data_IF_884192279431
#
_entry.id   IF_884192279431
#
_cell.length_a   1.000
_cell.length_b   1.000
_cell.length_c   1.000
_cell.angle_alpha   90.00
_cell.angle_beta   90.00
_cell.angle_gamma   90.00
#
_symmetry.space_group_name_H-M   'P 1'
#
loop_
_entity.id
_entity.type
_entity.pdbx_description
1 polymer ?
#
# COMPACT_ATOMS: atom_id res chain seq x y z
N UNK A 1 -28.77 -45.20 50.12
CA UNK A 1 -28.68 -45.23 48.87
C UNK A 1 -28.27 -43.50 48.94
N UNK A 2 -27.04 -43.59 47.93
CA UNK A 2 -26.14 -42.39 47.24
C UNK A 2 -25.68 -41.23 47.98
N UNK A 3 -24.36 -41.74 48.22
CA UNK A 3 -23.53 -40.51 48.77
C UNK A 3 -22.86 -39.30 47.83
N UNK A 4 -23.68 -38.28 48.80
CA UNK A 4 -23.05 -36.88 48.08
C UNK A 4 -21.72 -36.13 48.44
N UNK A 5 -20.70 -37.19 47.96
CA UNK A 5 -19.63 -36.44 48.92
C UNK A 5 -18.68 -36.78 47.28
N UNK A 6 -19.04 -37.13 46.28
CA UNK A 6 -18.85 -36.92 44.93
C UNK A 6 -18.95 -35.64 43.77
N UNK A 7 -19.93 -34.92 44.32
CA UNK A 7 -20.94 -33.85 43.63
C UNK A 7 -19.71 -32.45 43.22
N UNK A 8 -19.61 -32.50 44.66
CA UNK A 8 -18.71 -31.17 44.61
C UNK A 8 -17.18 -31.17 43.63
N UNK A 9 -16.49 -32.14 43.26
CA UNK A 9 -15.21 -31.82 42.41
C UNK A 9 -15.78 -31.58 41.15
N UNK A 10 -17.20 -32.43 40.79
CA UNK A 10 -17.57 -32.11 39.12
C UNK A 10 -17.72 -30.67 38.95
N UNK A 11 -18.71 -30.18 39.85
CA UNK A 11 -19.01 -29.11 39.76
C UNK A 11 -18.33 -27.82 39.53
N UNK A 12 -17.05 -27.77 40.10
CA UNK A 12 -15.53 -27.00 40.08
C UNK A 12 -15.27 -27.04 38.24
N UNK A 13 -14.94 -28.34 37.95
CA UNK A 13 -14.50 -28.57 36.76
C UNK A 13 -15.65 -27.83 35.65
N UNK A 14 -16.97 -28.10 35.67
CA UNK A 14 -18.20 -27.79 35.19
C UNK A 14 -17.61 -26.39 34.82
N UNK A 15 -17.66 -25.10 35.88
CA UNK A 15 -17.66 -24.50 36.45
C UNK A 15 -16.66 -23.37 35.50
N UNK A 16 -15.17 -24.24 35.82
CA UNK A 16 -14.01 -23.79 34.79
C UNK A 16 -13.65 -23.88 33.60
N UNK A 17 -14.38 -25.19 33.14
CA UNK A 17 -14.34 -25.06 31.40
C UNK A 17 -15.43 -24.15 30.67
N UNK A 18 -16.50 -23.20 31.76
CA UNK A 18 -17.39 -22.41 30.90
C UNK A 18 -16.74 -21.36 31.45
N UNK A 19 -15.79 -21.22 32.39
CA UNK A 19 -14.73 -20.31 32.09
C UNK A 19 -13.56 -19.87 30.67
N UNK A 20 -13.05 -20.69 30.68
CA UNK A 20 -12.40 -21.39 29.46
C UNK A 20 -13.13 -20.86 28.02
N UNK A 21 -13.89 -21.30 27.69
CA UNK A 21 -15.10 -20.97 26.97
C UNK A 21 -16.00 -19.70 26.48
N UNK A 22 -15.94 -18.87 27.49
CA UNK A 22 -16.64 -17.58 27.39
C UNK A 22 -15.51 -16.49 27.36
N UNK A 23 -13.86 -17.04 27.39
CA UNK A 23 -12.88 -16.16 27.14
C UNK A 23 -13.34 -14.86 25.85
N UNK A 24 -13.67 -13.95 25.82
CA UNK A 24 -13.28 -13.23 24.74
C UNK A 24 -12.18 -12.82 24.09
N UNK A 25 -12.13 -13.28 22.35
CA UNK A 25 -10.78 -13.51 21.73
C UNK A 25 -10.03 -11.95 22.32
N UNK A 26 -9.09 -12.62 23.01
CA UNK A 26 -8.22 -11.56 23.69
C UNK A 26 -7.38 -11.33 22.35
N UNK A 27 -7.66 -9.84 22.57
CA UNK A 27 -7.48 -8.56 22.02
C UNK A 27 -5.94 -8.99 21.86
N UNK A 28 -5.20 -9.25 20.87
CA UNK A 28 -3.87 -9.14 20.04
C UNK A 28 -3.58 -7.94 20.68
N UNK A 29 -3.06 -7.75 22.25
CA UNK A 29 -2.28 -6.23 22.29
C UNK A 29 -1.19 -6.30 20.98
N UNK A 30 -1.22 -5.21 20.21
CA UNK A 30 -0.83 -4.82 18.82
C UNK A 30 0.96 -5.16 19.47
N UNK A 31 1.21 -6.24 19.05
CA UNK A 31 2.93 -6.33 19.33
C UNK A 31 3.46 -5.68 18.82
N UNK A 32 4.72 -4.37 19.70
CA UNK A 32 4.90 -3.07 18.97
C UNK A 32 5.66 -3.96 17.58
N UNK A 33 5.17 -3.41 16.40
CA UNK A 33 5.87 -3.36 15.42
C UNK A 33 7.22 -3.38 15.43
N UNK A 34 7.70 -4.94 15.35
CA UNK A 34 8.98 -5.08 15.04
C UNK A 34 9.43 -4.08 13.56
N UNK A 35 10.27 -2.95 14.03
CA UNK A 35 10.70 -2.90 13.04
C UNK A 35 10.88 -2.95 11.21
N UNK A 36 9.61 -2.77 10.60
CA UNK A 36 9.74 -3.77 9.85
C UNK A 36 10.71 -3.04 8.54
N UNK A 37 11.66 -3.52 8.53
CA UNK A 37 13.02 -2.87 7.97
C UNK A 37 12.62 -2.89 6.07
N UNK A 38 12.48 -2.10 5.33
CA UNK A 38 12.68 -2.51 4.02
C UNK A 38 13.56 -3.51 3.73
N UNK A 39 13.04 -4.48 2.74
CA UNK A 39 14.17 -5.29 2.19
C UNK A 39 14.72 -4.71 1.11
N UNK A 40 16.37 -4.97 0.54
CA UNK A 40 16.48 -4.42 -0.65
C UNK A 40 16.55 -5.77 -1.47
N UNK A 41 15.55 -5.50 -2.38
CA UNK A 41 15.54 -6.36 -3.73
C UNK A 41 16.28 -5.62 -4.80
N UNK A 42 17.41 -6.64 -4.84
CA UNK A 42 18.11 -5.94 -6.15
C UNK A 42 18.55 -4.63 -6.74
N UNK A 43 18.94 -3.81 -5.35
CA UNK A 43 18.67 -2.44 -5.08
C UNK A 43 18.02 -1.60 -5.03
N UNK A 44 16.36 -1.89 -5.07
CA UNK A 44 15.27 -1.51 -4.69
C UNK A 44 14.97 -1.70 -3.02
N UNK A 45 14.63 -0.61 -2.55
CA UNK A 45 14.48 -1.07 -0.65
C UNK A 45 12.73 -1.00 -1.06
N UNK A 46 12.23 -2.38 -0.76
CA UNK A 46 10.71 -2.52 -0.85
C UNK A 46 10.02 -2.87 0.71
N UNK A 47 9.32 -2.62 1.01
CA UNK A 47 8.12 -2.72 2.02
C UNK A 47 8.33 -4.78 1.69
N UNK A 48 8.23 -5.54 2.80
CA UNK A 48 8.19 -6.85 2.68
C UNK A 48 6.50 -6.87 2.45
N UNK A 49 6.05 -7.84 1.20
CA UNK A 49 4.94 -8.30 0.97
C UNK A 49 5.19 -9.38 -0.12
N UNK A 50 4.45 -10.01 -0.21
CA UNK A 50 4.03 -11.57 -1.47
C UNK A 50 3.97 -10.70 -3.08
N UNK A 51 4.55 -10.12 -3.83
CA UNK A 51 4.65 -10.25 -5.00
C UNK A 51 3.26 -10.65 -5.82
N UNK A 52 3.12 -11.74 -5.85
CA UNK A 52 2.08 -12.84 -6.38
C UNK A 52 0.70 -12.42 -5.47
N UNK A 53 0.85 -12.02 -4.47
CA UNK A 53 -0.52 -11.25 -4.31
C UNK A 53 -1.10 -10.06 -4.71
N UNK A 54 0.13 -9.48 -5.29
CA UNK A 54 0.17 -7.60 -5.73
C UNK A 54 -0.27 -8.05 -6.83
N UNK A 55 0.49 -8.86 -7.93
CA UNK A 55 0.05 -9.60 -9.50
C UNK A 55 -1.41 -10.40 -9.21
N UNK A 56 -1.92 -11.05 -8.38
CA UNK A 56 -2.99 -11.98 -8.67
C UNK A 56 -4.38 -10.49 -8.17
N UNK A 57 -4.30 -9.48 -7.67
CA UNK A 57 -4.98 -8.40 -7.45
C UNK A 57 -5.57 -8.09 -9.21
N UNK A 58 -4.06 -7.72 -10.16
CA UNK A 58 -4.13 -7.30 -11.12
C UNK A 58 -4.09 -5.91 -11.63
N UNK A 59 -3.53 -5.17 -12.72
CA UNK A 59 -4.03 -4.01 -13.35
C UNK A 59 -5.60 -3.43 -12.90
N UNK A 60 -5.34 -1.90 -12.84
CA UNK A 60 -7.02 -1.72 -12.68
C UNK A 60 -7.90 -1.78 -13.76
N UNK A 61 -9.04 -1.50 -13.44
CA UNK A 61 -10.36 -1.34 -14.32
C UNK A 61 -10.16 0.10 -14.21
N UNK A 62 -10.80 0.59 -15.75
CA UNK A 62 -11.06 2.27 -16.37
C UNK A 62 -11.43 3.08 -15.18
N UNK A 63 -10.81 3.50 -14.12
CA UNK A 63 -10.99 4.93 -13.35
C UNK A 63 -10.77 5.04 -11.98
N UNK A 64 -10.50 3.28 -11.44
CA UNK A 64 -10.30 2.89 -10.47
C UNK A 64 -8.95 3.03 -9.55
N UNK A 65 -8.09 3.79 -10.30
CA UNK A 65 -6.56 3.66 -9.89
C UNK A 65 -7.08 3.85 -8.54
N UNK A 66 -7.62 4.90 -7.73
CA UNK A 66 -7.71 4.71 -6.37
C UNK A 66 -8.47 3.56 -5.65
N UNK A 67 -9.01 2.80 -5.61
CA UNK A 67 -9.33 1.70 -5.53
C UNK A 67 -8.70 0.40 -5.38
N UNK A 68 -7.56 0.24 -6.33
CA UNK A 68 -6.84 -0.61 -6.65
C UNK A 68 -5.41 0.33 -5.82
N UNK A 69 -5.13 1.20 -5.72
CA UNK A 69 -4.01 1.48 -4.91
C UNK A 69 -4.56 1.32 -3.24
N UNK A 70 -5.50 1.45 -3.11
CA UNK A 70 -6.14 1.16 -1.66
C UNK A 70 -5.98 -0.18 -1.40
N UNK A 71 -6.25 -1.08 -2.02
CA UNK A 71 -6.45 -2.87 -2.47
C UNK A 71 -5.15 -3.30 -2.28
N UNK A 72 -3.82 -2.94 -3.00
CA UNK A 72 -2.57 -3.22 -2.78
C UNK A 72 -1.74 -2.94 -1.32
N UNK A 73 -2.46 -1.49 -0.93
CA UNK A 73 -1.88 -1.03 0.27
C UNK A 73 -2.37 -2.10 1.40
N UNK A 74 -3.40 -1.80 1.47
CA UNK A 74 -4.09 -3.54 2.23
C UNK A 74 -3.76 -4.22 2.20
N UNK A 75 -3.35 -5.25 1.15
CA UNK A 75 -2.39 -6.01 0.86
C UNK A 75 -1.53 -6.42 1.49
N UNK A 76 -0.39 -4.84 1.04
CA UNK A 76 0.89 -4.85 2.16
C UNK A 76 0.80 -5.29 3.15
N UNK A 77 -0.38 -4.87 3.95
CA UNK A 77 -0.32 -4.05 5.79
C UNK A 77 -0.92 -5.84 6.21
N UNK A 78 -1.98 -6.25 5.32
CA UNK A 78 -2.72 -7.28 5.92
C UNK A 78 -2.00 -8.65 5.89
N UNK A 79 -0.92 -9.06 5.05
CA UNK A 79 -0.32 -9.97 4.46
C UNK A 79 -0.96 -10.94 3.77
N UNK A 80 -2.31 -10.68 3.34
CA UNK A 80 -3.32 -11.22 2.53
C UNK A 80 -3.91 -10.45 1.53
N UNK A 81 -4.74 -11.28 -0.18
CA UNK A 81 -5.20 -10.08 -1.24
C UNK A 81 -6.40 -9.43 -0.28
N UNK A 82 -6.68 -8.26 -0.51
CA UNK A 82 -7.92 -7.16 -0.46
C UNK A 82 -8.91 -7.55 -1.55
N UNK A 83 -9.61 -7.60 -1.21
CA UNK A 83 -10.87 -7.90 -2.17
C UNK A 83 -11.23 -6.38 -2.49
N UNK A 84 -11.31 -5.54 -2.05
CA UNK A 84 -12.00 -4.01 -2.21
C UNK A 84 -13.33 -4.11 -1.81
N UNK A 85 -13.75 -4.88 -1.10
CA UNK A 85 -15.61 -5.43 -0.41
C UNK A 85 -15.23 -3.76 0.20
N UNK A 86 -16.41 -3.45 0.25
CA UNK A 86 -16.81 -1.94 0.52
C UNK A 86 -16.05 -0.99 0.25
N UNK A 87 -14.93 -0.60 -0.51
CA UNK A 87 -14.01 0.37 -0.46
C UNK A 87 -14.43 0.77 -1.94
N UNK A 88 -15.35 0.70 -2.12
CA UNK A 88 -15.83 1.47 -3.61
C UNK A 88 -17.22 2.04 -3.55
N UNK A 89 -17.55 3.48 -3.96
CA UNK A 89 -18.82 4.28 -3.96
C UNK A 89 -18.45 5.75 -4.90
N UNK A 90 -17.83 5.41 -6.42
CA UNK A 90 -17.77 6.37 -7.12
C UNK A 90 -15.74 7.20 -6.93
N UNK A 91 -15.07 5.95 -5.86
CA UNK A 91 -14.26 6.33 -5.55
C UNK A 91 -13.78 5.54 -4.26
N UNK A 92 -12.52 5.55 -4.30
CA UNK A 92 -12.11 4.79 -3.13
C UNK A 92 -12.63 5.54 -1.76
N UNK A 93 -12.91 4.53 -0.95
CA UNK A 93 -13.61 4.76 0.58
C UNK A 93 -12.76 4.60 1.10
N UNK A 94 -11.71 5.57 1.39
CA UNK A 94 -10.29 5.38 2.21
C UNK A 94 -10.65 4.70 3.51
N UNK A 95 -11.76 5.52 4.49
CA UNK A 95 -11.97 5.13 5.95
C UNK A 95 -12.25 3.05 5.46
N UNK A 96 -12.94 2.77 4.53
CA UNK A 96 -13.24 1.46 4.76
C UNK A 96 -11.89 0.70 4.98
N UNK A 97 -10.57 1.06 4.32
CA UNK A 97 -9.39 0.77 4.23
C UNK A 97 -8.89 1.21 5.58
N UNK A 98 -9.39 1.78 6.39
CA UNK A 98 -8.55 2.45 7.62
C UNK A 98 -7.66 3.62 6.97
N UNK A 99 -7.71 4.30 5.75
CA UNK A 99 -7.01 5.35 5.20
C UNK A 99 -7.30 6.46 5.39
N UNK A 100 -6.78 7.54 5.95
CA UNK A 100 -6.97 8.93 6.25
C UNK A 100 -5.99 10.10 5.00
N UNK A 101 -6.81 11.60 4.68
CA UNK A 101 -6.07 12.44 4.03
C UNK A 101 -5.40 13.56 4.64
N UNK A 102 -3.70 13.43 3.92
CA UNK A 102 -3.09 14.13 4.58
C UNK A 102 -2.08 15.07 3.50
N UNK A 103 -2.79 16.70 3.88
CA UNK A 103 -2.23 17.55 2.67
C UNK A 103 -0.78 18.71 3.59
N UNK A 104 -0.04 18.56 3.04
CA UNK A 104 1.19 20.10 3.64
C UNK A 104 1.68 19.93 2.05
N UNK A 105 2.89 21.01 2.49
CA UNK A 105 3.98 21.00 1.41
C UNK A 105 4.21 20.01 0.65
N UNK A 106 5.32 20.19 -0.18
CA UNK A 106 5.55 18.87 -1.00
C UNK A 106 6.64 18.32 0.05
N UNK A 107 8.10 18.99 0.41
CA UNK A 107 8.87 18.71 1.30
C UNK A 107 7.96 17.90 2.54
N UNK A 108 7.29 18.53 3.34
CA UNK A 108 6.97 18.07 3.83
C UNK A 108 5.76 16.46 3.81
N UNK A 109 4.84 16.68 2.54
CA UNK A 109 4.77 15.47 1.69
C UNK A 109 5.88 14.52 1.75
N UNK A 110 7.10 14.77 1.14
CA UNK A 110 7.63 13.51 0.90
C UNK A 110 8.10 13.01 2.49
N UNK A 111 8.70 13.78 3.42
CA UNK A 111 8.53 13.69 4.78
C UNK A 111 8.18 12.75 5.37
N UNK A 112 6.87 12.92 5.13
CA UNK A 112 5.38 11.90 5.26
C UNK A 112 5.88 10.46 5.04
N UNK A 113 6.13 10.45 3.99
CA UNK A 113 5.98 9.06 3.24
C UNK A 113 7.17 8.13 3.09
N UNK A 114 8.43 9.29 3.35
CA UNK A 114 9.92 8.45 4.03
C UNK A 114 10.03 7.98 5.22
N UNK A 115 9.23 8.59 6.12
CA UNK A 115 8.21 7.78 7.71
C UNK A 115 7.52 7.06 7.86
N UNK A 116 6.59 7.13 7.24
CA UNK A 116 5.77 6.03 6.92
C UNK A 116 6.01 4.77 6.71
N UNK A 117 7.14 4.39 5.10
CA UNK A 117 8.02 3.71 4.67
C UNK A 117 8.80 3.05 5.67
N UNK A 118 9.55 3.88 5.90
CA UNK A 118 10.37 3.71 7.36
C UNK A 118 10.00 3.05 8.38
N UNK A 119 8.38 2.63 8.99
CA UNK A 119 7.62 2.29 9.81
C UNK A 119 6.92 1.08 9.24
N UNK A 120 7.19 0.89 8.06
CA UNK A 120 6.18 -0.39 7.17
C UNK A 120 5.32 0.14 6.97
N UNK A 121 4.85 1.04 6.53
CA UNK A 121 3.36 1.68 6.47
C UNK A 121 3.44 2.17 4.67
N UNK A 122 2.64 1.36 3.73
CA UNK A 122 2.56 1.76 2.38
C UNK A 122 1.87 3.50 2.53
N UNK A 123 2.01 4.35 1.57
CA UNK A 123 1.84 5.71 1.20
C UNK A 123 0.67 5.72 0.09
N UNK A 124 -0.55 5.74 -0.06
CA UNK A 124 -1.28 6.29 -1.61
C UNK A 124 -1.11 7.80 -1.57
N UNK A 125 -0.55 7.87 -2.94
CA UNK A 125 -0.18 9.59 -3.85
C UNK A 125 -0.99 9.51 -4.50
N UNK A 126 -1.19 10.96 -4.38
CA UNK A 126 -2.09 11.49 -5.68
C UNK A 126 -0.86 12.36 -6.65
N UNK A 127 -0.90 11.62 -7.87
CA UNK A 127 -0.54 12.76 -8.81
C UNK A 127 -1.19 13.69 -9.80
N UNK A 128 -0.51 14.52 -9.85
CA UNK A 128 -0.60 15.54 -10.71
C UNK A 128 -0.02 15.16 -12.03
N UNK A 129 -1.44 15.42 -13.30
CA UNK A 129 -0.59 15.39 -14.29
C UNK A 129 0.55 16.78 -14.57
N UNK A 130 1.44 16.53 -15.31
CA UNK A 130 2.50 17.14 -15.91
C UNK A 130 1.57 17.20 -17.47
N UNK A 131 1.09 18.56 -18.09
CA UNK A 131 0.77 18.17 -19.47
C UNK A 131 1.98 18.37 -20.53
N UNK A 132 2.41 17.30 -21.28
CA UNK A 132 3.47 17.66 -22.10
C UNK A 132 3.02 17.83 -23.57
N UNK A 133 3.48 18.87 -24.02
CA UNK A 133 2.91 19.55 -25.97
C UNK A 133 2.22 18.13 -26.53
N UNK A 134 1.41 18.36 -27.46
CA UNK A 134 0.24 17.49 -28.04
C UNK A 134 0.03 15.95 -27.81
N UNK A 135 0.25 15.92 -26.61
CA UNK A 135 -0.71 14.34 -26.33
C UNK A 135 -2.11 14.72 -25.76
N UNK A 136 -3.19 14.33 -26.80
CA UNK A 136 -4.71 14.17 -26.28
C UNK A 136 -5.22 12.66 -25.58
N UNK A 137 -5.38 12.83 -24.76
CA UNK A 137 -6.28 11.37 -23.75
C UNK A 137 -5.15 10.01 -23.55
N UNK A 138 -5.10 9.96 -22.80
CA UNK A 138 -4.34 8.76 -22.10
C UNK A 138 -3.04 7.84 -23.17
N UNK A 139 -2.91 9.09 -23.88
CA UNK A 139 -1.72 7.99 -25.04
C UNK A 139 0.04 8.09 -25.25
N UNK A 140 0.84 9.65 -25.12
CA UNK A 140 1.90 9.41 -24.72
C UNK A 140 1.94 9.42 -22.84
N UNK A 141 3.15 9.53 -22.78
CA UNK A 141 3.28 8.95 -21.59
C UNK A 141 5.04 9.19 -20.90
N UNK A 142 5.55 9.57 -19.79
CA UNK A 142 6.88 10.09 -19.12
C UNK A 142 6.80 9.57 -17.84
N UNK A 143 7.64 8.40 -17.20
CA UNK A 143 8.41 7.97 -16.20
C UNK A 143 9.64 7.85 -16.55
N UNK A 144 10.76 8.04 -15.43
CA UNK A 144 12.32 7.50 -15.96
C UNK A 144 11.93 5.78 -15.97
N UNK A 145 11.63 5.59 -15.18
CA UNK A 145 11.32 4.16 -15.62
C UNK A 145 10.54 3.16 -14.97
N UNK A 146 10.06 2.10 -15.32
CA UNK A 146 9.13 1.01 -14.65
C UNK A 146 10.21 -0.31 -14.52
N UNK A 147 9.86 -1.09 -13.26
CA UNK A 147 11.11 -2.38 -13.00
C UNK A 147 10.22 -3.37 -12.70
N UNK A 148 10.45 -4.49 -13.90
CA UNK A 148 9.89 -5.58 -13.86
C UNK A 148 10.90 -6.92 -13.14
N UNK A 149 10.11 -7.18 -12.25
CA UNK A 149 10.50 -8.20 -11.14
C UNK A 149 11.12 -9.62 -11.89
N UNK A 150 12.08 -10.07 -12.43
CA UNK A 150 12.67 -11.31 -12.78
C UNK A 150 13.36 -12.41 -12.30
N UNK A 151 13.66 -13.35 -12.76
CA UNK A 151 14.54 -13.99 -11.57
C UNK A 151 16.05 -13.76 -11.23
N UNK A 152 16.45 -13.09 -12.29
CA UNK A 152 17.78 -12.32 -12.53
C UNK A 152 18.09 -10.80 -11.72
N UNK A 153 16.55 -10.31 -10.95
CA UNK A 153 16.68 -8.83 -10.74
C UNK A 153 15.76 -8.10 -11.10
N UNK A 154 15.49 -6.86 -11.39
CA UNK A 154 14.84 -5.78 -11.67
C UNK A 154 15.52 -5.49 -13.39
N UNK A 155 14.07 -5.88 -14.32
CA UNK A 155 14.38 -5.38 -15.54
C UNK A 155 14.43 -3.86 -15.46
N UNK A 156 15.36 -2.51 -16.06
CA UNK A 156 14.53 -1.40 -16.08
C UNK A 156 13.79 -0.90 -17.21
N UNK A 157 13.05 -1.08 -17.69
CA UNK A 157 12.28 -0.80 -19.15
C UNK A 157 12.20 0.96 -18.93
N UNK A 158 12.66 1.54 -19.90
CA UNK A 158 12.26 2.92 -20.10
C UNK A 158 10.71 3.03 -20.72
N UNK A 159 10.06 3.31 -19.54
CA UNK A 159 8.33 3.29 -19.46
C UNK A 159 7.90 4.50 -19.54
N UNK A 160 7.57 5.38 -20.95
CA UNK A 160 6.65 6.93 -20.59
C UNK A 160 5.12 6.47 -19.62
N UNK A 161 4.90 7.22 -18.93
CA UNK A 161 3.70 7.38 -18.17
C UNK A 161 2.86 8.66 -18.13
N UNK A 162 1.85 8.80 -18.98
CA UNK A 162 1.34 10.04 -18.72
C UNK A 162 -0.09 9.77 -18.25
N UNK A 163 -0.91 10.06 -16.95
CA UNK A 163 -2.24 10.06 -16.63
C UNK A 163 -2.68 11.44 -17.40
N UNK A 164 -3.05 11.58 -18.59
CA UNK A 164 -3.23 12.85 -19.29
C UNK A 164 -4.22 13.44 -18.79
N UNK A 165 -4.34 13.87 -17.76
CA UNK A 165 -5.67 14.52 -17.20
C UNK A 165 -5.28 15.84 -15.93
N UNK A 166 -5.17 17.39 -16.68
CA UNK A 166 -5.12 18.28 -15.55
C UNK A 166 -6.61 18.37 -14.59
N UNK A 167 -7.39 17.56 -15.11
CA UNK A 167 -8.86 17.31 -14.47
C UNK A 167 -8.79 15.96 -13.04
N UNK A 168 -8.08 15.38 -13.70
CA UNK A 168 -8.31 13.95 -13.40
C UNK A 168 -6.70 13.38 -12.94
N UNK A 169 -6.60 13.58 -11.57
CA UNK A 169 -5.16 13.11 -11.09
C UNK A 169 -5.03 11.18 -11.50
N UNK A 170 -3.86 10.93 -10.81
CA UNK A 170 -3.79 9.34 -10.96
C UNK A 170 -3.17 8.90 -9.23
N UNK A 171 -4.15 7.58 -8.67
CA UNK A 171 -3.95 7.50 -7.64
C UNK A 171 -2.92 6.32 -7.75
N UNK A 172 -1.16 5.73 -7.00
CA UNK A 172 -0.55 5.31 -6.78
C UNK A 172 -0.16 4.56 -5.10
N UNK A 173 -0.04 3.57 -5.26
CA UNK A 173 0.61 2.89 -3.95
C UNK A 173 2.22 2.97 -3.44
N UNK A 174 2.89 3.62 -2.83
CA UNK A 174 4.38 3.83 -3.04
C UNK A 174 4.49 2.71 -1.50
N UNK A 175 5.48 2.29 -1.88
CA UNK A 175 5.55 0.91 -0.76
C UNK A 175 7.43 0.53 -1.16
N UNK A 176 8.13 1.45 -1.32
CA UNK A 176 9.66 1.42 -1.52
C UNK A 176 10.33 2.34 -1.79
N UNK A 177 11.41 2.63 -1.33
CA UNK A 177 12.41 3.66 -2.13
C UNK A 177 14.13 3.63 -2.25
N UNK A 178 14.62 4.43 -3.06
CA UNK A 178 15.73 4.16 -3.40
C UNK A 178 16.79 3.88 -1.79
N UNK A 179 17.67 3.47 -2.15
CA UNK A 179 18.85 2.79 -0.69
C UNK A 179 19.33 3.69 -0.38
N UNK A 180 19.60 5.27 -1.64
CA UNK A 180 20.64 6.53 -1.10
C UNK A 180 19.63 7.51 -0.83
N UNK A 181 18.07 7.34 -1.38
CA UNK A 181 17.46 8.57 -0.50
C UNK A 181 18.27 9.05 0.83
N UNK A 182 18.32 10.50 0.85
CA UNK A 182 18.23 11.41 2.03
C UNK A 182 17.30 12.15 2.57
N UNK A 183 16.67 11.80 3.96
CA UNK A 183 15.57 12.34 4.72
C UNK A 183 16.09 13.51 4.72
N UNK A 184 17.25 14.36 4.35
CA UNK A 184 17.34 15.61 4.57
C UNK A 184 17.00 16.67 3.01
N UNK A 185 17.32 15.22 2.27
CA UNK A 185 17.17 16.25 1.18
C UNK A 185 16.67 15.29 -0.33
N UNK A 186 15.04 14.89 0.17
CA UNK A 186 14.12 13.97 -0.84
C UNK A 186 13.82 14.61 -2.07
N UNK A 187 13.34 13.90 -2.87
CA UNK A 187 12.55 13.94 -3.93
C UNK A 187 11.57 13.17 -4.32
N UNK A 188 10.37 13.44 -5.40
CA UNK A 188 9.64 12.13 -5.92
C UNK A 188 10.24 11.38 -6.18
N UNK A 189 11.34 11.49 -7.29
CA UNK A 189 12.05 10.02 -7.71
C UNK A 189 12.71 9.20 -6.58
N UNK A 190 12.73 9.52 -4.83
CA UNK A 190 13.53 8.73 -4.13
C UNK A 190 12.30 7.90 -3.93
N UNK A 191 11.24 7.39 -4.55
CA UNK A 191 9.99 6.91 -4.15
C UNK A 191 9.79 5.46 -5.18
N UNK A 192 9.15 4.74 -4.75
CA UNK A 192 8.49 3.73 -5.74
C UNK A 192 7.19 2.97 -5.26
N UNK A 193 6.27 2.81 -6.18
CA UNK A 193 5.16 2.60 -5.92
C UNK A 193 4.75 1.73 -7.08
N UNK A 194 3.62 0.60 -6.48
CA UNK A 194 2.66 -0.27 -7.05
C UNK A 194 1.75 0.72 -7.68
N UNK A 195 2.00 0.89 -9.36
CA UNK A 195 1.10 1.86 -9.72
C UNK A 195 -0.16 1.05 -10.66
N UNK A 196 -1.97 0.95 -10.60
CA UNK A 196 -2.45 0.49 -10.85
C UNK A 196 -2.51 0.28 -11.98
N UNK A 197 -1.76 1.35 -12.79
CA UNK A 197 -2.30 0.77 -14.24
C UNK A 197 -1.45 -0.47 -14.79
N UNK A 198 -0.53 -0.49 -13.90
CA UNK A 198 0.53 -1.59 -14.43
C UNK A 198 1.32 -2.39 -13.19
N UNK A 199 0.70 -2.54 -12.54
CA UNK A 199 1.12 -3.69 -11.43
C UNK A 199 1.96 -4.68 -11.72
N UNK A 200 1.20 -5.44 -12.74
CA UNK A 200 1.76 -6.92 -13.74
C UNK A 200 2.01 -6.17 -14.74
N UNK A 201 3.22 -7.05 -15.69
CA UNK A 201 3.54 -6.89 -16.91
C UNK A 201 3.98 -8.34 -17.25
N UNK A 202 3.20 -8.79 -17.89
CA UNK A 202 3.77 -9.90 -18.93
C UNK A 202 3.75 -11.37 -16.92
N UNK A 203 2.30 -11.03 -16.59
CA UNK A 203 2.71 -11.64 -15.08
C UNK A 203 3.62 -11.33 -13.76
N UNK A 204 4.83 -10.60 -14.44
CA UNK A 204 5.54 -10.02 -13.35
C UNK A 204 4.86 -8.68 -12.49
N UNK A 205 5.38 -8.71 -10.90
CA UNK A 205 5.14 -8.02 -11.03
C UNK A 205 6.03 -6.68 -11.23
N UNK A 206 5.41 -5.13 -10.89
CA UNK A 206 5.95 -3.83 -11.93
C UNK A 206 6.09 -3.19 -10.70
N UNK A 207 7.65 -2.13 -10.77
CA UNK A 207 6.75 -0.48 -9.84
C UNK A 207 7.40 0.14 -10.61
N UNK A 208 6.85 1.28 -10.10
CA UNK A 208 7.12 2.66 -10.90
C UNK A 208 7.94 3.64 -10.24
N UNK A 209 9.30 4.05 -10.49
CA UNK A 209 9.95 5.00 -9.68
C UNK A 209 9.14 6.65 -10.47
N UNK A 210 8.74 7.21 -9.24
CA UNK A 210 7.68 8.71 -9.32
C UNK A 210 9.02 9.48 -9.76
N UNK A 211 8.25 10.59 -10.51
CA UNK A 211 8.79 11.87 -11.27
C UNK A 211 8.59 13.11 -10.42
N UNK A 212 9.64 13.66 -10.21
CA UNK A 212 9.42 14.95 -9.82
C UNK A 212 8.58 16.00 -9.82
N UNK A 213 8.22 16.67 -9.27
CA UNK A 213 6.95 18.00 -9.45
C UNK A 213 5.66 17.45 -10.11
N UNK A 214 5.49 15.89 -10.03
CA UNK A 214 3.94 15.24 -10.08
C UNK A 214 3.15 15.23 -8.94
N UNK A 215 4.01 15.66 -7.83
CA UNK A 215 2.71 15.28 -6.49
C UNK A 215 1.55 16.58 -6.56
N UNK A 216 0.37 15.92 -6.18
CA UNK A 216 -1.32 16.90 -6.31
C UNK A 216 -0.84 17.74 -5.01
N UNK A 217 -0.45 18.61 -5.14
CA UNK A 217 -0.88 19.88 -3.86
C UNK A 217 -1.89 19.47 -3.53
N UNK A 218 -3.17 19.80 -3.70
CA UNK A 218 -4.40 20.58 -3.62
C UNK A 218 -5.59 19.49 -3.45
N UNK A 219 -5.50 18.79 -3.01
CA UNK A 219 -6.48 17.36 -2.89
C UNK A 219 -6.03 16.51 -2.04
N UNK A 220 -5.55 16.43 -0.91
CA UNK A 220 -4.85 15.06 -0.06
C UNK A 220 -3.83 14.42 -0.55
N UNK A 221 -2.77 14.85 -0.92
CA UNK A 221 -1.52 14.72 -1.96
C UNK A 221 -1.82 12.85 -1.60
N UNK A 222 -1.48 12.81 -0.15
CA UNK A 222 -1.00 11.46 0.51
C UNK A 222 -2.82 11.22 1.15
N UNK A 223 -2.92 9.70 0.70
CA UNK A 223 -3.61 8.87 2.16
C UNK A 223 -2.73 8.19 2.67
N UNK A 224 -2.84 7.93 4.32
CA UNK A 224 -1.91 7.49 5.21
C UNK A 224 -2.65 6.31 6.05
N UNK A 225 -2.11 5.13 6.10
CA UNK A 225 -3.27 4.70 7.61
C UNK A 225 -2.84 4.83 8.72
N UNK A 226 -4.10 4.88 9.52
CA UNK A 226 -5.15 5.52 10.44
C UNK A 226 -4.84 4.11 11.67
#
# INVERSE_FOLDING_TARGET
MHSLSRVRPLLLVLCALMFLWAAPPRARAAEPAAETRLVNLDGINLLPFDAGQIVSIGNQAPGQCSLYALRYARTVLDGTVCSGAGMWSNGAVWSAGGYTGFSSSVAECLDKIYTELAAGRPVIVHLQNTTVSGVSKHQNRVTTYEYHLTSDGWDEVNYPHISTSSTYGHWVCVVGMDPSADPANLSEGDFYALDPARVSAGGLLAVTRLLDGTLWQGDSPLKIAS
#
